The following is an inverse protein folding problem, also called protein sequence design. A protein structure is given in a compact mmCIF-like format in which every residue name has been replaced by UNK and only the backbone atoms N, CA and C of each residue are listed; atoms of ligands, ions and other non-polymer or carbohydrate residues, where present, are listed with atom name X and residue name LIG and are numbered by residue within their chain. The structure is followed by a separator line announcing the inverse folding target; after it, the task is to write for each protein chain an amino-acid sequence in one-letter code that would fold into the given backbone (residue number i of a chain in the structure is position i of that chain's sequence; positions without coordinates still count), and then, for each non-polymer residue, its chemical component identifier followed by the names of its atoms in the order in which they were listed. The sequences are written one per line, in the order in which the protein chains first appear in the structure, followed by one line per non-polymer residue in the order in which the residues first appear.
data_IF_940727842237
#
_entry.id   IF_940727842237
#
_cell.length_a   1.000
_cell.length_b   1.000
_cell.length_c   1.000
_cell.angle_alpha   90.00
_cell.angle_beta   90.00
_cell.angle_gamma   90.00
#
_symmetry.space_group_name_H-M   'P 1'
#
loop_
_entity.id
_entity.type
_entity.pdbx_description
1 polymer ?
#
# COMPACT_ATOMS: atom_id res chain seq x y z
N UNK A 1 3.34 -0.33 -9.67
CA UNK A 1 4.07 -1.89 -9.36
C UNK A 1 3.10 -2.68 -9.20
N UNK A 2 2.80 -4.08 -9.16
CA UNK A 2 1.99 -5.25 -8.74
C UNK A 2 3.06 -6.12 -8.57
N UNK A 3 2.55 -7.06 -7.49
CA UNK A 3 2.90 -7.75 -7.58
C UNK A 3 1.91 -8.91 -6.85
N UNK A 4 1.82 -10.79 -6.72
CA UNK A 4 1.31 -11.82 -6.73
C UNK A 4 1.80 -12.74 -5.61
N UNK A 5 0.42 -13.18 -4.95
CA UNK A 5 0.72 -14.34 -3.74
C UNK A 5 -0.24 -15.05 -3.50
N UNK A 6 0.21 -15.97 -4.03
CA UNK A 6 -1.80 -17.21 -4.09
C UNK A 6 -3.06 -16.62 -4.93
N UNK A 7 -3.52 -16.46 -4.38
CA UNK A 7 -4.84 -15.47 -4.87
C UNK A 7 -4.84 -14.42 -5.19
N UNK A 8 -3.83 -13.75 -4.90
CA UNK A 8 -4.10 -12.00 -4.41
C UNK A 8 -3.15 -12.02 -4.89
N UNK A 9 -3.81 -10.45 -6.22
CA UNK A 9 -2.65 -9.52 -6.24
C UNK A 9 -3.18 -8.15 -5.99
N UNK A 10 -1.89 -7.83 -5.88
CA UNK A 10 -1.84 -6.08 -5.18
C UNK A 10 -1.27 -4.99 -6.28
N UNK A 11 -2.43 -4.49 -6.35
CA UNK A 11 -1.31 -3.05 -7.24
C UNK A 11 -1.25 -1.56 -6.14
N UNK A 12 0.06 -1.35 -6.57
CA UNK A 12 0.37 0.09 -6.02
C UNK A 12 -0.11 0.89 -7.37
N UNK A 13 -0.64 1.93 -6.49
CA UNK A 13 -1.72 2.74 -7.02
C UNK A 13 -1.17 4.68 -6.39
N UNK A 14 -1.06 5.49 -7.83
CA UNK A 14 0.00 6.54 -7.19
C UNK A 14 -0.49 7.58 -6.60
N UNK A 15 -1.93 7.27 -6.38
CA UNK A 15 -2.95 8.25 -5.20
C UNK A 15 -2.61 7.88 -3.76
N UNK A 16 -1.88 6.98 -3.77
CA UNK A 16 -0.90 6.81 -2.11
C UNK A 16 -2.16 5.47 -1.54
N UNK A 17 -2.10 4.33 -2.51
CA UNK A 17 -3.33 3.38 -2.01
C UNK A 17 -2.41 1.79 -2.72
N UNK A 18 -3.05 0.78 -2.41
CA UNK A 18 -2.93 -0.39 -2.79
C UNK A 18 -3.96 -1.28 -2.83
N UNK A 19 -4.04 -1.48 -4.00
CA UNK A 19 -5.44 -2.26 -4.53
C UNK A 19 -5.26 -3.50 -4.31
N UNK A 20 -5.93 -4.68 -3.34
CA UNK A 20 -6.06 -5.97 -3.55
C UNK A 20 -6.98 -6.58 -4.37
N UNK A 21 -6.34 -7.58 -4.82
CA UNK A 21 -7.75 -8.20 -5.92
C UNK A 21 -8.35 -9.28 -5.68
N UNK A 22 -8.95 -10.41 -5.87
CA UNK A 22 -8.80 -11.82 -6.08
C UNK A 22 -8.89 -12.26 -7.31
N UNK A 23 -8.65 -13.72 -7.66
CA UNK A 23 -8.23 -14.81 -8.78
C UNK A 23 -8.92 -13.94 -9.44
N UNK A 24 -10.55 -13.46 -9.45
CA UNK A 24 -11.37 -13.28 -10.18
C UNK A 24 -11.50 -11.54 -10.94
N UNK A 25 -10.53 -10.85 -10.53
CA UNK A 25 -10.31 -9.96 -10.49
C UNK A 25 -11.34 -9.00 -10.18
N UNK A 26 -11.95 -9.38 -8.83
CA UNK A 26 -12.96 -8.48 -7.99
C UNK A 26 -11.85 -7.32 -6.71
N UNK A 27 -12.13 -6.06 -6.81
CA UNK A 27 -11.50 -6.08 -5.37
C UNK A 27 -11.93 -6.22 -4.23
N UNK A 28 -11.68 -6.89 -3.40
CA UNK A 28 -11.47 -6.86 -1.84
C UNK A 28 -10.88 -5.74 -1.10
N UNK A 29 -10.05 -5.22 -1.32
CA UNK A 29 -9.60 -4.04 -0.41
C UNK A 29 -8.43 -3.03 -0.95
N UNK A 30 -8.42 -1.76 -0.60
CA UNK A 30 -7.57 -1.06 -0.75
C UNK A 30 -6.70 -0.44 0.74
N UNK A 31 -5.70 -0.41 0.50
CA UNK A 31 -4.51 -0.31 1.79
C UNK A 31 -4.23 0.94 1.83
N UNK A 32 -4.08 1.84 2.73
CA UNK A 32 -3.31 2.86 2.66
C UNK A 32 -4.16 4.38 2.51
N UNK A 33 -5.84 4.07 2.24
CA UNK A 33 -6.68 4.96 1.97
C UNK A 33 -7.46 5.33 3.32
N UNK A 34 -6.91 5.08 4.48
CA UNK A 34 -8.10 5.33 5.87
C UNK A 34 -8.24 6.77 6.00
N UNK A 35 -7.60 7.61 5.49
CA UNK A 35 -8.21 9.17 5.62
C UNK A 35 -8.44 9.71 4.52
N UNK A 36 -10.10 10.15 4.33
CA UNK A 36 -10.44 10.98 3.29
C UNK A 36 -10.11 12.08 3.02
N UNK A 37 -9.45 12.97 3.79
CA UNK A 37 -8.46 14.57 3.47
C UNK A 37 -6.91 14.48 3.83
N UNK A 38 -6.25 13.22 3.62
CA UNK A 38 -4.95 12.93 3.19
C UNK A 38 -4.28 13.55 1.86
N UNK A 39 -2.93 14.24 2.30
CA UNK A 39 -2.13 14.73 1.22
C UNK A 39 -2.20 13.13 0.07
N UNK A 40 -1.62 13.58 -1.05
CA UNK A 40 -1.75 12.14 -1.94
C UNK A 40 -1.17 12.46 -2.88
N UNK A 41 -0.57 11.40 -3.53
CA UNK A 41 0.10 12.02 -5.23
C UNK A 41 1.38 13.01 -5.04
N UNK A 42 1.98 12.82 -3.75
CA UNK A 42 3.14 13.96 -3.52
C UNK A 42 4.10 13.73 -2.56
N UNK A 43 5.68 13.43 -3.50
CA UNK A 43 7.00 13.53 -3.12
C UNK A 43 7.56 13.98 -2.25
N UNK A 44 7.06 15.27 -1.92
CA UNK A 44 7.17 16.47 -0.72
C UNK A 44 6.39 16.09 0.57
N UNK A 45 5.82 15.35 0.88
CA UNK A 45 5.29 15.65 2.28
C UNK A 45 6.35 14.97 3.47
N UNK A 46 6.86 15.84 4.75
CA UNK A 46 7.36 15.31 5.60
C UNK A 46 6.76 14.56 6.11
N UNK A 47 8.02 13.51 7.20
CA UNK A 47 8.02 12.77 7.60
C UNK A 47 6.92 12.84 9.06
N UNK A 48 6.65 14.26 9.23
CA UNK A 48 5.74 14.57 10.46
C UNK A 48 4.57 14.59 10.27
N UNK A 49 3.88 14.23 9.15
CA UNK A 49 2.82 14.26 8.30
C UNK A 49 2.28 13.30 7.91
N UNK A 50 3.36 12.46 8.15
CA UNK A 50 2.92 10.31 7.77
C UNK A 50 2.27 10.17 8.73
N UNK A 51 1.14 9.43 8.94
CA UNK A 51 0.14 8.56 9.60
C UNK A 51 0.40 7.27 8.99
N UNK A 52 0.80 6.14 10.30
CA UNK A 52 0.64 4.46 10.29
C UNK A 52 -0.64 4.40 9.65
N UNK A 53 -0.52 3.45 8.64
CA UNK A 53 -1.33 2.73 7.80
C UNK A 53 -1.63 3.24 6.55
N UNK A 54 -1.34 4.60 6.44
CA UNK A 54 -1.47 5.57 5.48
C UNK A 54 -0.31 5.80 4.31
N UNK A 55 -0.78 5.80 2.90
CA UNK A 55 0.12 5.93 2.23
C UNK A 55 -0.29 7.03 0.96
N UNK A 56 1.32 6.95 0.45
CA UNK A 56 1.10 8.94 -0.11
C UNK A 56 1.40 8.33 -1.38
N UNK A 57 2.19 7.84 -2.22
CA UNK A 57 2.96 7.57 -3.26
C UNK A 57 4.05 6.73 -3.60
N UNK A 58 2.75 5.69 -3.40
CA UNK A 58 3.17 4.33 -4.04
C UNK A 58 3.68 4.01 -5.04
N UNK A 59 4.96 3.37 -5.27
CA UNK A 59 5.59 3.26 -6.95
C UNK A 59 6.09 1.54 -6.80
N UNK A 60 6.45 0.98 -5.46
CA UNK A 60 6.76 -0.51 -5.74
C UNK A 60 5.71 -1.08 -4.61
N UNK A 61 5.43 -2.08 -4.88
CA UNK A 61 4.91 -3.25 -3.63
C UNK A 61 5.45 -4.69 -4.09
N UNK A 62 5.58 -5.59 -3.15
CA UNK A 62 5.82 -6.80 -2.85
C UNK A 62 5.32 -7.68 -1.85
N UNK A 63 4.82 -9.11 -2.43
CA UNK A 63 4.93 -9.50 -0.84
C UNK A 63 6.08 -10.56 -0.24
N UNK A 64 6.22 -10.71 0.96
CA UNK A 64 7.12 -11.58 1.61
C UNK A 64 6.56 -13.15 1.83
N UNK A 65 7.63 -13.85 1.94
CA UNK A 65 7.42 -15.46 1.86
C UNK A 65 5.98 -15.96 2.33
N UNK A 66 5.95 -14.94 3.99
CA UNK A 66 4.81 -15.14 4.66
C UNK A 66 3.52 -14.27 4.33
N UNK A 67 3.14 -14.21 3.12
CA UNK A 67 2.06 -13.11 2.53
C UNK A 67 1.86 -11.58 3.26
N UNK A 68 2.46 -11.21 3.67
CA UNK A 68 2.96 -9.60 4.75
C UNK A 68 3.35 -8.93 3.21
N UNK A 69 2.85 -7.64 2.91
CA UNK A 69 2.66 -6.97 2.00
C UNK A 69 3.62 -5.82 1.94
N UNK A 70 4.65 -5.55 1.16
CA UNK A 70 5.46 -4.24 1.26
C UNK A 70 5.01 -2.98 0.51
N UNK A 71 4.51 -1.97 0.69
CA UNK A 71 4.52 -0.53 0.06
C UNK A 71 5.58 0.31 -0.17
N UNK A 72 6.60 0.56 -1.62
CA UNK A 72 7.54 1.40 -1.39
C UNK A 72 7.12 2.55 -1.67
N UNK A 73 7.16 3.79 -1.12
CA UNK A 73 6.97 4.69 -1.79
C UNK A 73 7.86 6.22 -2.41
N UNK A 74 7.98 6.78 -3.33
CA UNK A 74 8.42 7.64 -4.20
C UNK A 74 8.55 8.60 -3.35
N UNK A 75 9.15 9.40 -2.29
CA UNK A 75 9.35 10.21 -1.73
C UNK A 75 10.69 10.86 -1.50
N UNK A 76 10.84 11.93 -1.36
CA UNK A 76 12.49 12.91 -1.08
C UNK A 76 12.65 12.09 0.41
N UNK A 77 12.37 11.07 0.96
CA UNK A 77 12.68 11.06 2.58
C UNK A 77 13.05 9.59 2.33
N UNK A 78 11.80 8.65 1.45
CA UNK A 78 12.63 7.31 1.33
C UNK A 78 11.26 6.65 2.73
N UNK A 79 10.33 5.91 1.81
CA UNK A 79 9.72 5.40 2.82
C UNK A 79 9.19 3.54 2.71
N UNK A 80 9.06 2.70 2.86
CA UNK A 80 8.52 1.38 3.10
C UNK A 80 7.55 1.23 4.07
N UNK A 81 6.42 0.55 3.62
CA UNK A 81 5.21 0.27 4.75
C UNK A 81 5.05 -0.98 4.70
N UNK A 82 5.23 -1.64 5.87
CA UNK A 82 4.93 -3.14 5.98
C UNK A 82 3.50 -3.14 6.49
N UNK A 83 2.31 -3.82 5.38
CA UNK A 83 1.28 -4.47 6.13
C UNK A 83 1.38 -6.43 6.60
N UNK A 84 0.90 -6.12 7.53
CA UNK A 84 0.58 -7.50 8.35
C UNK A 84 -0.81 -8.20 8.15
N UNK A 85 -0.56 -9.33 7.90
CA UNK A 85 -1.88 -9.71 7.89
C UNK A 85 -2.51 -10.15 9.52
N UNK A 86 -3.30 -9.37 9.70
CA UNK A 86 -3.99 -9.61 11.36
C UNK A 86 -5.07 -10.96 10.79
N UNK A 87 -4.79 -12.32 12.17
CA UNK A 87 -5.79 -13.13 11.98
C UNK A 87 -7.21 -12.16 12.23
N UNK A 88 -8.12 -12.45 11.66
CA UNK A 88 -9.68 -12.44 12.15
C UNK A 88 -9.97 -13.21 13.76
N UNK A 89 -10.72 -12.16 14.38
CA UNK A 89 -10.84 -13.20 15.35
C UNK A 89 -11.92 -14.01 15.63
#
# INVERSE_FOLDING_TARGET
AADIHGNLLAVGELDGRVSLYDKDYKLISRLGDERKARRKASNRIAPEHWHEGDLIAVHGCTFDVTGALYAQEWNVHGRVTKYVRVKTP
#
